data_IF_516409575678
#
_entry.id   IF_516409575678
#
_cell.length_a   1.000
_cell.length_b   1.000
_cell.length_c   1.000
_cell.angle_alpha   90.00
_cell.angle_beta   90.00
_cell.angle_gamma   90.00
#
_symmetry.space_group_name_H-M   'P 1'
#
loop_
_entity.id
_entity.type
_entity.pdbx_description
1 polymer ?
#
# COMPACT_ATOMS: atom_id res chain seq x y z
N UNK A 1 47.75 -17.62 2.73
CA UNK A 1 48.50 -16.93 2.04
C UNK A 1 47.78 -15.84 1.39
N UNK A 2 47.73 -15.02 1.24
CA UNK A 2 46.95 -13.28 2.02
C UNK A 2 46.53 -12.68 0.48
N UNK A 3 45.39 -11.86 1.28
CA UNK A 3 44.38 -11.00 0.86
C UNK A 3 45.09 -10.03 0.99
N UNK A 4 45.33 -9.30 -0.19
CA UNK A 4 46.30 -7.72 0.27
C UNK A 4 45.52 -6.98 0.15
N UNK A 5 45.60 -6.06 1.40
CA UNK A 5 44.47 -5.05 1.84
C UNK A 5 45.51 -3.56 1.19
N UNK A 6 44.75 -3.21 0.30
CA UNK A 6 45.45 -1.77 -0.07
C UNK A 6 44.97 -0.47 0.94
N UNK A 7 46.24 -0.05 1.81
CA UNK A 7 46.01 0.99 2.65
C UNK A 7 46.38 2.11 1.47
N UNK A 8 45.45 3.66 1.49
CA UNK A 8 46.07 4.74 0.92
C UNK A 8 46.61 5.23 1.46
N UNK A 9 47.45 6.19 1.18
CA UNK A 9 48.93 7.00 2.08
C UNK A 9 48.35 8.35 2.51
N UNK A 10 48.51 8.81 3.59
CA UNK A 10 48.08 9.95 4.65
C UNK A 10 48.74 10.96 3.44
N UNK A 11 47.69 12.50 3.81
CA UNK A 11 48.77 13.76 2.76
C UNK A 11 49.51 14.48 4.00
N UNK A 12 50.80 15.09 3.46
CA UNK A 12 51.46 15.52 4.05
C UNK A 12 51.04 16.58 5.16
N UNK A 13 51.64 17.10 5.84
CA UNK A 13 52.13 18.23 6.88
C UNK A 13 52.81 19.40 5.73
N UNK A 14 52.76 20.60 6.00
CA UNK A 14 54.13 21.67 6.01
C UNK A 14 53.76 22.66 6.47
N UNK A 15 54.41 23.82 6.87
CA UNK A 15 54.16 24.55 7.79
C UNK A 15 53.85 26.24 7.74
N UNK A 16 53.01 26.92 8.62
CA UNK A 16 53.91 28.10 9.08
C UNK A 16 54.03 29.43 8.37
N UNK A 17 52.95 30.11 8.65
CA UNK A 17 53.58 31.53 9.24
C UNK A 17 52.68 32.79 9.46
N UNK A 18 52.92 33.62 10.17
CA UNK A 18 52.08 34.55 10.91
C UNK A 18 51.64 35.75 9.90
N UNK A 19 50.80 36.36 10.85
CA UNK A 19 50.54 37.83 11.08
C UNK A 19 49.43 38.55 11.20
N UNK A 20 49.01 39.19 12.31
CA UNK A 20 48.09 39.61 12.96
C UNK A 20 47.20 40.77 12.03
N UNK A 21 46.17 41.06 12.27
CA UNK A 21 45.59 42.44 12.08
C UNK A 21 44.05 42.33 13.28
N UNK A 22 43.89 42.80 14.50
CA UNK A 22 42.92 42.81 15.17
C UNK A 22 42.03 44.52 14.48
N UNK A 23 40.83 44.81 14.44
CA UNK A 23 40.27 45.32 13.96
C UNK A 23 39.00 45.51 14.83
N UNK A 24 38.12 45.86 15.77
CA UNK A 24 36.62 45.70 16.30
C UNK A 24 35.75 46.82 15.07
N UNK A 25 35.32 45.58 14.59
CA UNK A 25 33.88 46.36 14.23
C UNK A 25 32.69 46.51 14.89
N UNK A 26 32.59 47.32 15.35
CA UNK A 26 31.34 48.07 16.10
C UNK A 26 29.90 47.90 15.07
N UNK A 27 29.71 46.41 15.01
CA UNK A 27 28.05 46.31 14.41
C UNK A 27 27.13 46.25 15.51
N UNK A 28 26.06 47.90 15.23
CA UNK A 28 24.67 47.76 16.46
C UNK A 28 23.76 46.86 15.20
N UNK A 29 23.67 45.90 15.47
CA UNK A 29 22.53 45.03 15.17
C UNK A 29 21.19 45.81 15.70
N UNK A 30 20.18 46.21 14.39
CA UNK A 30 19.13 46.64 15.09
C UNK A 30 18.10 45.17 15.36
N UNK A 31 16.82 45.58 16.18
CA UNK A 31 16.13 44.23 16.75
C UNK A 31 15.73 44.10 15.80
N UNK A 32 15.89 42.62 15.45
CA UNK A 32 15.07 42.16 14.54
C UNK A 32 13.19 42.20 14.98
N UNK A 33 12.37 42.65 13.89
CA UNK A 33 10.85 42.71 14.30
C UNK A 33 10.55 41.34 15.05
N UNK A 34 9.24 40.70 16.01
CA UNK A 34 8.78 40.02 15.98
C UNK A 34 8.64 39.19 15.16
N UNK A 35 8.89 38.22 14.76
CA UNK A 35 8.67 36.73 13.46
C UNK A 35 7.46 37.06 14.19
N UNK A 36 5.80 37.03 12.95
CA UNK A 36 4.92 36.50 12.93
C UNK A 36 4.60 34.80 13.26
N UNK A 37 3.84 34.43 13.91
CA UNK A 37 3.59 33.08 14.41
C UNK A 37 3.32 32.30 12.79
N UNK A 38 3.98 31.52 12.66
CA UNK A 38 3.49 30.54 11.60
C UNK A 38 1.74 30.62 11.52
N UNK A 39 0.71 31.35 10.74
CA UNK A 39 -0.14 30.91 10.27
C UNK A 39 -0.74 29.24 10.40
N UNK A 40 -1.04 28.83 11.37
CA UNK A 40 -1.92 27.41 11.16
C UNK A 40 -2.93 27.49 10.66
N UNK A 41 -2.51 26.70 9.45
CA UNK A 41 -3.60 26.52 8.35
C UNK A 41 -4.45 25.58 8.99
N UNK A 42 -5.58 25.59 9.51
CA UNK A 42 -6.93 25.16 9.95
C UNK A 42 -6.96 24.09 9.11
N UNK A 43 -7.38 22.62 9.96
CA UNK A 43 -7.17 21.53 8.80
C UNK A 43 -8.32 22.00 7.74
N UNK A 44 -7.83 21.42 6.23
CA UNK A 44 -8.79 21.87 5.13
C UNK A 44 -10.37 20.60 5.38
N UNK A 45 -11.54 21.08 5.33
CA UNK A 45 -12.96 20.46 5.62
C UNK A 45 -12.30 18.77 4.07
N UNK A 46 -12.79 17.71 4.58
CA UNK A 46 -12.61 16.28 3.50
C UNK A 46 -13.25 16.69 2.61
N UNK A 47 -12.64 16.96 0.99
CA UNK A 47 -13.35 16.90 -0.19
C UNK A 47 -14.34 15.51 -0.45
N UNK A 48 -15.52 15.63 -0.99
CA UNK A 48 -16.87 15.13 -1.42
C UNK A 48 -15.42 14.47 -2.45
N UNK A 49 -15.94 12.75 -2.57
CA UNK A 49 -15.46 11.72 -3.26
C UNK A 49 -15.70 10.76 -2.63
N UNK A 50 -15.02 9.54 -3.85
CA UNK A 50 -14.07 8.26 -3.42
C UNK A 50 -12.80 7.96 -3.69
N UNK A 51 -12.19 8.43 -2.38
CA UNK A 51 -10.98 8.23 -2.60
C UNK A 51 -10.40 6.85 -2.30
N UNK A 52 -9.38 6.41 -2.59
CA UNK A 52 -8.60 5.06 -2.57
C UNK A 52 -7.08 5.03 -3.01
N UNK A 53 -6.29 4.54 -1.98
CA UNK A 53 -4.96 4.13 -2.19
C UNK A 53 -4.61 2.83 -1.67
N UNK A 54 -3.57 2.29 -1.65
CA UNK A 54 -2.75 1.36 -1.12
C UNK A 54 -1.84 1.79 0.00
N UNK A 55 -2.53 0.56 0.97
CA UNK A 55 -1.73 0.93 2.37
C UNK A 55 -0.63 -0.15 2.64
N UNK A 56 0.62 0.02 2.86
CA UNK A 56 1.59 -1.03 3.34
C UNK A 56 1.41 -1.02 4.51
N UNK A 57 1.23 -2.43 4.84
CA UNK A 57 0.96 -3.38 6.30
C UNK A 57 2.38 -3.85 6.82
N UNK A 58 3.21 -4.50 5.49
CA UNK A 58 4.82 -5.04 6.24
C UNK A 58 4.67 -5.27 4.59
N UNK A 59 6.11 -5.27 4.29
CA UNK A 59 7.31 -5.47 3.51
C UNK A 59 6.53 -6.39 2.22
N UNK A 60 5.41 -7.15 2.74
CA UNK A 60 4.77 -8.27 1.43
C UNK A 60 3.04 -7.72 1.67
N UNK A 61 2.52 -7.31 2.36
CA UNK A 61 1.14 -7.56 2.51
C UNK A 61 0.64 -5.95 2.59
N UNK A 62 0.26 -5.53 1.30
CA UNK A 62 -0.93 -4.54 1.25
C UNK A 62 -2.17 -4.56 1.68
N UNK A 63 -2.99 -3.47 2.20
CA UNK A 63 -4.23 -3.18 2.08
C UNK A 63 -5.14 -2.55 1.43
N UNK A 64 -6.13 -2.50 0.14
CA UNK A 64 -6.47 -1.51 -0.05
C UNK A 64 -7.13 -0.13 0.85
N UNK A 65 -6.79 1.10 0.75
CA UNK A 65 -7.95 1.94 1.84
C UNK A 65 -8.92 2.46 0.65
N UNK A 66 -10.04 2.98 1.34
CA UNK A 66 -11.11 3.82 0.46
C UNK A 66 -11.80 4.51 1.57
N UNK A 67 -11.69 6.01 1.39
CA UNK A 67 -12.50 6.94 1.90
C UNK A 67 -13.30 7.50 1.25
N UNK A 68 -14.96 7.30 1.64
CA UNK A 68 -15.38 7.65 0.99
C UNK A 68 -16.20 9.01 1.93
N UNK A 69 -16.83 10.69 1.05
CA UNK A 69 -16.69 11.32 1.77
C UNK A 69 -18.23 11.67 1.31
N UNK A 70 -19.69 11.65 1.37
CA UNK A 70 -20.80 11.97 0.87
C UNK A 70 -21.58 12.42 1.93
N UNK A 71 -22.55 13.25 1.51
CA UNK A 71 -23.06 13.96 2.54
C UNK A 71 -23.96 13.05 3.43
N UNK A 72 -23.81 13.05 4.68
CA UNK A 72 -24.19 12.51 5.76
C UNK A 72 -23.66 10.88 5.70
N UNK A 73 -22.49 10.50 4.75
CA UNK A 73 -21.90 9.45 4.67
C UNK A 73 -20.64 9.46 4.96
N UNK A 74 -19.84 9.46 5.70
CA UNK A 74 -18.39 9.36 6.04
C UNK A 74 -18.08 8.51 6.36
N UNK A 75 -16.81 7.15 5.61
CA UNK A 75 -16.40 6.24 6.35
C UNK A 75 -14.68 6.44 5.39
N UNK A 76 -14.18 5.51 5.92
CA UNK A 76 -13.09 4.94 6.10
C UNK A 76 -12.28 3.64 6.34
N UNK A 77 -12.56 3.01 4.84
CA UNK A 77 -12.67 1.39 4.78
C UNK A 77 -11.03 0.89 4.45
N UNK A 78 -10.96 0.03 4.99
CA UNK A 78 -9.78 -1.44 5.48
C UNK A 78 -9.97 -2.07 4.46
N UNK A 79 -9.56 -2.62 3.34
CA UNK A 79 -9.70 -4.07 2.67
C UNK A 79 -9.08 -5.46 3.14
N UNK A 80 -9.11 -6.35 2.46
CA UNK A 80 -8.52 -7.28 3.25
C UNK A 80 -6.77 -7.21 3.29
N UNK A 81 -6.39 -7.33 4.18
CA UNK A 81 -6.64 -8.78 5.18
C UNK A 81 -6.99 -7.67 6.31
N UNK A 82 -7.40 -6.56 6.47
CA UNK A 82 -7.82 -5.74 7.35
C UNK A 82 -9.53 -5.89 7.49
N UNK A 83 -10.35 -5.81 6.49
CA UNK A 83 -11.22 -5.86 6.23
C UNK A 83 -12.49 -5.40 7.49
N UNK A 84 -12.42 -4.06 7.43
CA UNK A 84 -12.74 -2.94 8.73
C UNK A 84 -13.27 -1.50 8.21
N UNK A 85 -14.23 -1.07 8.65
CA UNK A 85 -14.56 0.32 8.44
C UNK A 85 -14.82 0.82 9.58
N UNK A 86 -14.80 1.78 9.67
CA UNK A 86 -14.42 3.48 10.41
C UNK A 86 -15.49 4.09 9.83
N UNK A 87 -16.70 4.60 10.89
CA UNK A 87 -17.26 5.66 10.46
C UNK A 87 -16.59 7.01 11.05
N UNK A 88 -16.89 8.24 10.59
CA UNK A 88 -15.63 9.64 10.80
C UNK A 88 -16.85 10.37 11.13
N UNK A 89 -16.85 11.02 12.98
CA UNK A 89 -17.51 12.01 13.72
C UNK A 89 -16.78 13.07 13.08
N UNK A 90 -17.26 14.32 12.69
CA UNK A 90 -16.46 15.16 12.53
C UNK A 90 -16.36 16.38 13.53
N UNK A 91 -15.27 16.92 13.88
CA UNK A 91 -14.82 17.62 15.27
C UNK A 91 -14.87 19.36 14.90
N UNK A 92 -14.80 19.76 16.22
CA UNK A 92 -14.99 21.10 15.61
C UNK A 92 -13.62 22.08 15.07
N UNK A 93 -12.67 20.99 15.00
CA UNK A 93 -11.69 21.53 14.78
C UNK A 93 -11.08 21.11 13.16
N UNK A 94 -11.82 20.89 12.73
CA UNK A 94 -11.57 20.27 11.20
C UNK A 94 -10.93 18.82 10.92
N UNK A 95 -10.96 17.72 12.40
CA UNK A 95 -10.44 16.86 12.43
C UNK A 95 -11.95 15.55 12.65
N UNK A 96 -11.61 14.35 12.48
CA UNK A 96 -12.92 13.48 12.78
C UNK A 96 -12.36 12.51 13.63
N UNK A 97 -13.13 11.82 14.14
CA UNK A 97 -13.08 11.29 15.17
C UNK A 97 -13.45 9.49 14.36
N UNK A 98 -12.58 8.75 14.58
CA UNK A 98 -12.83 7.73 14.33
C UNK A 98 -13.91 6.63 15.19
N UNK A 99 -15.07 5.91 14.56
CA UNK A 99 -15.93 5.09 15.24
C UNK A 99 -16.18 4.10 14.34
N UNK A 100 -16.46 2.93 14.99
CA UNK A 100 -16.57 1.38 14.21
C UNK A 100 -17.70 1.41 13.70
N UNK A 101 -18.01 0.80 12.35
CA UNK A 101 -19.59 0.12 11.86
C UNK A 101 -19.51 -1.01 11.50
N UNK A 102 -18.02 -1.27 11.56
CA UNK A 102 -17.99 -2.93 11.12
C UNK A 102 -16.32 -3.26 11.29
N UNK A 103 -16.15 -4.06 12.33
CA UNK A 103 -15.09 -3.87 13.62
C UNK A 103 -13.65 -4.92 13.05
N UNK A 104 -13.26 -5.18 13.80
CA UNK A 104 -11.67 -5.91 13.81
C UNK A 104 -10.69 -5.21 14.31
N UNK A 105 -9.67 -5.99 14.70
CA UNK A 105 -8.51 -6.02 15.59
C UNK A 105 -7.74 -4.42 15.36
N UNK A 106 -7.83 -4.52 14.15
CA UNK A 106 -7.16 -3.28 13.18
C UNK A 106 -7.87 -1.31 13.75
N UNK A 107 -9.11 -2.06 13.01
CA UNK A 107 -9.76 -0.77 13.70
C UNK A 107 -10.64 -0.59 15.15
N UNK A 108 -10.35 -1.40 15.68
CA UNK A 108 -10.74 -1.17 17.58
C UNK A 108 -9.25 -0.68 17.89
N UNK A 109 -7.86 -0.35 17.36
CA UNK A 109 -7.12 0.42 17.66
C UNK A 109 -7.07 1.81 17.12
N UNK A 110 -8.46 2.10 16.20
CA UNK A 110 -7.82 2.92 15.83
C UNK A 110 -9.18 3.69 16.33
N UNK A 111 -10.14 3.14 17.22
CA UNK A 111 -11.26 3.90 17.76
C UNK A 111 -11.16 5.10 18.75
N UNK A 112 -11.83 6.13 18.56
CA UNK A 112 -11.41 7.49 19.29
C UNK A 112 -10.40 7.89 18.91
N UNK A 113 -9.78 7.36 18.23
CA UNK A 113 -8.55 8.38 17.58
C UNK A 113 -9.27 9.33 16.24
N UNK A 114 -8.46 10.86 16.33
CA UNK A 114 -8.52 11.68 15.28
C UNK A 114 -7.79 11.54 13.99
N UNK A 115 -8.66 11.44 13.13
CA UNK A 115 -8.32 11.57 11.53
C UNK A 115 -7.91 13.03 11.34
N UNK A 116 -7.12 13.46 10.73
CA UNK A 116 -6.72 14.54 9.68
C UNK A 116 -6.39 14.11 8.62
N UNK A 117 -6.97 14.81 7.64
CA UNK A 117 -6.83 15.29 6.38
C UNK A 117 -5.99 16.25 5.83
N UNK A 118 -4.84 16.04 4.72
CA UNK A 118 -3.79 17.14 3.98
C UNK A 118 -4.01 16.69 2.98
N UNK A 119 -3.94 17.86 1.53
CA UNK A 119 -3.60 17.82 0.68
C UNK A 119 -2.11 18.08 0.42
N UNK A 120 -1.92 16.91 -0.34
CA UNK A 120 -0.73 16.76 -0.65
C UNK A 120 0.04 17.10 -2.07
N UNK A 121 -0.66 17.38 -2.83
CA UNK A 121 -0.80 17.87 -4.43
C UNK A 121 -2.43 17.80 -4.90
N UNK A 122 -2.45 18.67 -5.93
CA UNK A 122 -3.89 19.19 -6.18
C UNK A 122 -4.98 17.73 -5.83
N UNK A 123 -4.27 16.56 -6.48
CA UNK A 123 -5.38 15.57 -6.65
C UNK A 123 -5.22 14.43 -5.07
N UNK A 124 -4.64 14.51 -4.67
CA UNK A 124 -4.06 13.64 -3.72
C UNK A 124 -4.54 14.06 -2.01
N UNK A 125 -4.71 12.87 -1.07
CA UNK A 125 -5.10 13.13 0.15
C UNK A 125 -4.11 12.36 1.06
N UNK A 126 -3.41 12.87 1.94
CA UNK A 126 -2.31 12.54 3.02
C UNK A 126 -3.36 12.16 4.06
N UNK A 127 -3.58 11.27 4.45
CA UNK A 127 -3.89 10.83 5.90
C UNK A 127 -3.40 11.01 7.01
N UNK A 128 -3.74 11.71 8.12
CA UNK A 128 -2.73 11.75 9.78
C UNK A 128 -3.52 10.90 10.46
N UNK A 129 -3.52 9.90 11.36
CA UNK A 129 -3.96 9.59 12.78
C UNK A 129 -3.74 10.12 13.91
N UNK A 130 -3.97 10.87 14.88
CA UNK A 130 -3.85 11.47 15.84
C UNK A 130 -2.28 12.14 15.37
N UNK A 131 -2.31 12.55 14.18
CA UNK A 131 -1.12 13.74 13.84
C UNK A 131 0.65 12.30 13.01
N UNK A 132 -0.13 11.28 13.09
CA UNK A 132 0.83 10.28 12.33
C UNK A 132 0.50 9.89 10.93
N UNK A 133 1.40 10.33 9.68
CA UNK A 133 0.81 10.51 8.82
C UNK A 133 0.37 8.47 8.01
N UNK A 134 -0.50 8.03 7.68
CA UNK A 134 -0.55 6.98 6.95
C UNK A 134 0.24 6.68 5.79
N UNK A 135 0.88 6.09 6.27
CA UNK A 135 1.32 5.13 4.56
C UNK A 135 0.51 5.03 3.71
N UNK A 136 -0.05 5.93 2.92
CA UNK A 136 -1.08 5.51 2.14
C UNK A 136 -1.59 7.29 1.40
N UNK A 137 -1.04 7.19 0.47
CA UNK A 137 -1.69 8.64 -0.71
C UNK A 137 -3.27 7.78 -1.20
N UNK A 138 -4.07 8.71 -0.62
CA UNK A 138 -5.61 8.70 -1.48
C UNK A 138 -5.73 9.80 -2.60
N UNK A 139 -6.76 8.81 -3.42
CA UNK A 139 -6.11 9.64 -5.60
C UNK A 139 -8.21 9.04 -5.49
N UNK A 140 -8.80 10.41 -6.75
CA UNK A 140 -9.91 9.81 -7.01
C UNK A 140 -10.02 9.06 -8.39
N UNK A 141 -8.64 9.18 -9.18
CA UNK A 141 -8.78 8.63 -10.43
C UNK A 141 -7.90 7.30 -10.27
N UNK A 142 -8.60 6.21 -11.25
CA UNK A 142 -7.82 5.40 -11.28
C UNK A 142 -6.72 5.24 -12.14
N UNK A 143 -5.66 4.50 -12.06
CA UNK A 143 -4.27 4.60 -12.46
C UNK A 143 -4.90 3.35 -14.02
N UNK A 144 -3.59 3.22 -14.67
CA UNK A 144 -3.62 2.70 -16.15
C UNK A 144 -4.20 1.04 -15.54
N UNK A 145 -4.62 0.35 -16.50
CA UNK A 145 -4.97 -0.87 -16.79
C UNK A 145 -3.82 -1.76 -16.53
N UNK A 146 -3.73 -3.16 -16.14
CA UNK A 146 -2.27 -4.00 -15.84
C UNK A 146 -1.71 -4.19 -17.22
N UNK A 147 -0.82 -4.36 -17.23
CA UNK A 147 -0.12 -4.98 -18.70
C UNK A 147 -0.31 -6.60 -18.41
N UNK A 148 -0.81 -7.36 -17.39
CA UNK A 148 -0.89 -8.62 -17.34
C UNK A 148 -2.59 -9.14 -17.50
N UNK A 149 -3.56 -8.28 -17.95
CA UNK A 149 -4.56 -8.43 -18.60
C UNK A 149 -4.49 -9.64 -19.31
N UNK A 150 -5.56 -10.69 -19.46
CA UNK A 150 -5.71 -11.48 -20.30
C UNK A 150 -6.25 -13.00 -19.53
N UNK A 151 -6.06 -14.14 -20.11
CA UNK A 151 -6.25 -15.32 -19.19
C UNK A 151 -5.14 -16.19 -19.55
N UNK A 152 -4.66 -17.11 -18.30
CA UNK A 152 -3.59 -17.41 -17.76
C UNK A 152 -3.65 -18.50 -16.92
N UNK A 153 -3.08 -19.53 -17.03
CA UNK A 153 -3.00 -20.85 -16.66
C UNK A 153 -1.67 -21.17 -15.96
N UNK A 154 -2.28 -22.28 -15.08
CA UNK A 154 -0.76 -23.06 -14.37
C UNK A 154 -1.56 -24.05 -13.82
N UNK A 155 -0.28 -25.28 -13.57
CA UNK A 155 -0.65 -26.24 -12.54
C UNK A 155 -0.47 -25.85 -11.27
N UNK A 156 -1.47 -26.13 -10.15
CA UNK A 156 -0.83 -25.66 -8.88
C UNK A 156 -1.00 -26.97 -7.91
N UNK A 157 0.19 -26.83 -7.04
CA UNK A 157 0.15 -28.43 -6.69
C UNK A 157 1.85 -28.98 -6.96
N UNK A 158 1.87 -28.30 -7.82
CA UNK A 158 3.21 -29.05 -8.84
C UNK A 158 4.10 -28.82 -7.85
N UNK A 159 4.49 -28.07 -7.60
CA UNK A 159 5.48 -27.60 -6.94
C UNK A 159 6.21 -28.50 -5.76
N UNK A 160 5.21 -28.66 -4.76
CA UNK A 160 5.33 -28.64 -3.23
C UNK A 160 5.02 -30.25 -2.88
N UNK A 161 5.13 -31.27 -3.65
CA UNK A 161 4.97 -32.65 -3.55
C UNK A 161 3.62 -33.00 -3.88
N UNK A 162 2.71 -32.25 -3.83
CA UNK A 162 1.15 -32.63 -4.02
C UNK A 162 0.96 -33.58 -5.12
N UNK A 163 0.20 -34.70 -4.66
CA UNK A 163 -0.15 -35.75 -5.84
C UNK A 163 -0.56 -35.70 -6.14
N UNK A 164 -1.47 -34.56 -6.75
CA UNK A 164 -2.94 -34.25 -7.66
C UNK A 164 -2.41 -32.97 -7.52
N UNK A 165 -1.36 -32.22 -8.98
CA UNK A 165 -1.88 -30.99 -9.46
C UNK A 165 -3.17 -30.92 -10.03
N UNK A 166 -3.62 -29.45 -9.76
CA UNK A 166 -4.68 -28.98 -10.33
C UNK A 166 -4.40 -28.10 -11.16
N UNK A 167 -5.31 -27.84 -12.12
CA UNK A 167 -5.33 -26.53 -13.19
C UNK A 167 -5.94 -25.27 -12.22
N UNK A 168 -5.01 -24.51 -12.01
CA UNK A 168 -5.64 -23.03 -12.03
C UNK A 168 -5.27 -21.74 -13.35
N UNK A 169 -6.92 -21.37 -13.38
CA UNK A 169 -7.15 -20.45 -14.38
C UNK A 169 -6.91 -19.01 -13.64
N UNK A 170 -6.43 -17.92 -14.24
CA UNK A 170 -6.53 -16.42 -13.95
C UNK A 170 -6.98 -16.03 -14.92
N UNK A 171 -8.20 -15.14 -15.44
CA UNK A 171 -8.77 -14.22 -15.39
C UNK A 171 -8.32 -12.90 -15.52
N UNK A 172 -7.73 -11.88 -16.11
CA UNK A 172 -7.58 -10.38 -15.38
C UNK A 172 -8.11 -9.44 -16.21
N UNK A 173 -8.86 -8.72 -15.96
CA UNK A 173 -9.49 -7.80 -16.37
C UNK A 173 -8.75 -6.72 -17.02
N UNK A 174 -9.12 -5.88 -18.60
CA UNK A 174 -8.32 -4.65 -18.63
C UNK A 174 -9.42 -3.49 -18.07
N UNK A 175 -9.31 -3.78 -16.81
CA UNK A 175 -9.90 -2.70 -16.11
C UNK A 175 -8.64 -1.63 -16.06
N UNK A 176 -8.79 0.19 -15.85
CA UNK A 176 -8.35 0.44 -14.64
C UNK A 176 -7.47 0.17 -13.60
N UNK A 177 -6.39 -0.03 -12.59
CA UNK A 177 -6.46 -0.63 -11.65
C UNK A 177 -6.76 0.89 -10.64
N UNK A 178 -7.50 0.20 -9.50
CA UNK A 178 -7.86 1.48 -8.77
C UNK A 178 -8.24 0.50 -7.41
N UNK A 179 -7.32 1.00 -5.98
CA UNK A 179 -7.55 -0.28 -4.63
C UNK A 179 -8.71 -0.59 -4.86
N UNK A 180 -9.13 -1.71 -4.21
CA UNK A 180 -10.71 -2.41 -3.74
C UNK A 180 -11.61 -2.91 -4.88
N UNK A 181 -10.79 -2.48 -5.99
CA UNK A 181 -11.86 -2.73 -7.11
C UNK A 181 -11.27 -4.19 -7.54
N UNK A 182 -12.56 -4.94 -8.07
CA UNK A 182 -12.52 -6.20 -9.00
C UNK A 182 -11.76 -6.36 -10.21
N UNK A 183 -10.42 -6.92 -10.11
CA UNK A 183 -9.63 -6.78 -11.49
C UNK A 183 -9.34 -8.39 -12.08
N UNK A 184 -9.76 -9.33 -10.84
CA UNK A 184 -9.24 -11.11 -11.52
C UNK A 184 -10.13 -12.06 -11.14
N UNK A 185 -10.09 -12.93 -11.86
CA UNK A 185 -10.92 -14.12 -11.25
C UNK A 185 -9.82 -15.55 -10.85
N UNK A 186 -10.09 -16.08 -10.04
CA UNK A 186 -8.99 -17.59 -9.74
C UNK A 186 -9.84 -18.48 -9.78
N UNK A 187 -9.72 -19.49 -10.73
CA UNK A 187 -10.77 -20.67 -10.62
C UNK A 187 -9.75 -22.04 -10.68
N UNK A 188 -10.07 -22.62 -9.51
CA UNK A 188 -9.53 -24.26 -9.47
C UNK A 188 -10.25 -24.72 -10.08
N UNK A 189 -9.20 -26.03 -10.59
CA UNK A 189 -10.27 -27.23 -11.61
C UNK A 189 -10.60 -28.31 -10.38
N UNK A 190 -11.18 -29.45 -10.90
CA UNK A 190 -11.14 -30.13 -10.07
C UNK A 190 -10.14 -30.57 -9.75
N UNK A 191 -9.81 -31.74 -8.68
CA UNK A 191 -11.09 -31.92 -7.54
C UNK A 191 -11.30 -30.86 -6.59
N UNK A 192 -10.48 -29.00 -6.72
CA UNK A 192 -11.16 -28.34 -5.69
C UNK A 192 -12.07 -27.26 -6.23
N UNK A 193 -12.40 -27.59 -7.72
CA UNK A 193 -13.37 -26.96 -7.94
C UNK A 193 -14.36 -25.58 -7.40
N UNK A 194 -13.45 -24.97 -7.52
CA UNK A 194 -13.63 -23.40 -6.91
C UNK A 194 -13.06 -22.02 -7.18
N UNK A 195 -13.28 -20.84 -6.84
CA UNK A 195 -13.62 -20.09 -7.53
C UNK A 195 -12.84 -18.72 -6.52
N UNK A 196 -12.23 -17.31 -6.72
CA UNK A 196 -12.10 -16.77 -5.72
C UNK A 196 -12.26 -14.94 -7.15
N UNK A 197 -12.53 -14.12 -6.32
CA UNK A 197 -12.49 -12.93 -6.89
C UNK A 197 -11.54 -12.18 -6.32
N UNK A 198 -10.48 -11.87 -7.10
CA UNK A 198 -9.52 -10.94 -7.16
C UNK A 198 -9.52 -9.37 -7.18
N UNK A 199 -9.02 -8.18 -5.50
CA UNK A 199 -9.34 -6.91 -5.87
C UNK A 199 -8.38 -6.61 -6.00
N UNK A 200 -7.82 -5.67 -6.77
CA UNK A 200 -6.49 -4.89 -6.73
C UNK A 200 -6.25 -4.24 -5.27
N UNK A 201 -5.12 -4.34 -4.70
CA UNK A 201 -4.57 -3.59 -3.35
C UNK A 201 -3.79 -2.68 -3.62
N UNK A 202 -2.81 -3.03 -4.39
CA UNK A 202 -1.72 -2.11 -5.01
C UNK A 202 -0.32 -2.71 -5.81
N UNK A 203 0.21 -2.04 -5.86
CA UNK A 203 1.67 -2.69 -6.21
C UNK A 203 2.99 -2.27 -5.64
N UNK A 204 3.43 -3.28 -5.24
CA UNK A 204 4.61 -3.64 -4.64
C UNK A 204 6.11 -3.76 -5.80
N UNK A 205 7.50 -2.84 -5.91
CA UNK A 205 8.15 -2.61 -7.05
C UNK A 205 7.13 -2.73 -8.99
N UNK A 206 7.64 -4.26 -9.19
CA UNK A 206 6.76 -4.80 -10.20
C UNK A 206 5.71 -5.76 -10.30
N UNK A 207 5.50 -5.65 -8.67
CA UNK A 207 4.25 -7.10 -8.05
C UNK A 207 3.16 -6.31 -8.23
N UNK A 208 1.84 -6.90 -8.79
CA UNK A 208 0.63 -6.65 -8.35
C UNK A 208 0.27 -7.21 -7.62
N UNK A 209 -0.19 -6.79 -6.28
CA UNK A 209 -0.55 -7.71 -5.13
C UNK A 209 -2.36 -7.48 -4.95
N UNK A 210 -2.80 -8.53 -5.16
CA UNK A 210 -4.08 -8.87 -4.84
C UNK A 210 -4.96 -9.26 -3.44
N UNK A 211 -6.03 -8.33 -3.64
CA UNK A 211 -6.71 -9.08 -2.06
C UNK A 211 -6.92 -10.16 -2.44
N UNK A 212 -7.90 -11.80 -1.64
CA UNK A 212 -8.60 -12.63 -2.59
C UNK A 212 -9.78 -12.33 -1.67
N UNK A 213 -10.95 -12.55 -2.11
CA UNK A 213 -12.09 -12.52 -1.56
C UNK A 213 -12.69 -14.14 -2.29
N UNK A 214 -13.53 -14.71 -1.56
CA UNK A 214 -14.53 -15.79 -2.19
C UNK A 214 -15.94 -15.51 -2.42
N UNK A 215 -15.46 -16.22 -4.11
CA UNK A 215 -16.76 -16.38 -4.31
C UNK A 215 -17.73 -17.19 -4.47
N UNK A 216 -17.24 -18.75 -3.94
CA UNK A 216 -17.80 -20.24 -3.49
C UNK A 216 -16.76 -20.47 -2.76
N UNK A 217 -17.58 -21.82 -1.90
CA UNK A 217 -17.28 -22.41 -0.62
C UNK A 217 -16.09 -23.55 -1.38
N UNK A 218 -15.73 -24.16 -0.37
CA UNK A 218 -14.39 -25.40 -0.68
C UNK A 218 -13.06 -25.01 -0.52
N UNK A 219 -12.15 -25.39 -1.05
CA UNK A 219 -10.93 -25.22 -1.05
C UNK A 219 -10.44 -23.79 -1.09
N UNK A 220 -10.95 -22.60 -1.88
CA UNK A 220 -11.33 -21.36 -1.74
C UNK A 220 -11.80 -20.79 -0.56
N UNK A 221 -12.21 -21.74 0.16
CA UNK A 221 -12.71 -20.55 1.44
C UNK A 221 -11.32 -20.39 2.65
N UNK A 222 -9.94 -21.25 2.51
CA UNK A 222 -9.00 -20.98 3.05
C UNK A 222 -8.33 -19.67 2.87
N UNK A 223 -8.48 -19.86 1.60
CA UNK A 223 -7.36 -18.60 0.51
C UNK A 223 -8.05 -17.06 1.09
N UNK A 224 -9.69 -17.18 1.24
CA UNK A 224 -10.63 -15.53 1.51
C UNK A 224 -9.55 -15.12 2.47
N UNK A 225 -9.68 -13.77 2.35
CA UNK A 225 -8.67 -12.47 3.17
C UNK A 225 -7.18 -12.88 2.97
N UNK A 226 -6.57 -13.66 1.81
CA UNK A 226 -5.73 -14.23 1.74
C UNK A 226 -5.09 -12.79 0.50
N UNK A 227 -3.47 -13.26 -0.41
CA UNK A 227 -3.29 -12.03 -1.45
C UNK A 227 -2.59 -13.45 -2.54
N UNK A 228 -2.97 -12.40 -3.57
CA UNK A 228 -2.22 -13.13 -4.38
C UNK A 228 -1.35 -12.22 -5.19
N UNK A 229 -0.21 -12.66 -5.61
CA UNK A 229 1.03 -11.61 -5.48
C UNK A 229 1.38 -12.34 -7.30
N UNK A 230 1.62 -11.33 -8.07
CA UNK A 230 1.22 -11.44 -9.50
C UNK A 230 3.00 -10.72 -9.90
N UNK A 231 4.02 -11.48 -10.52
CA UNK A 231 4.48 -10.82 -11.03
C UNK A 231 5.86 -11.30 -12.31
N UNK A 232 5.28 -10.08 -13.38
CA UNK A 232 5.80 -10.39 -14.64
C UNK A 232 7.27 -10.57 -14.47
N UNK A 233 7.64 -12.06 -15.71
CA UNK A 233 8.84 -12.21 -15.37
C UNK A 233 9.20 -12.32 -17.43
N UNK A 234 10.68 -12.26 -17.57
CA UNK A 234 11.31 -11.50 -18.87
C UNK A 234 10.63 -12.69 -19.57
N UNK A 235 10.79 -13.74 -19.46
CA UNK A 235 10.45 -14.63 -20.25
C UNK A 235 8.76 -14.58 -21.08
N UNK A 236 8.18 -13.58 -20.39
CA UNK A 236 6.61 -12.93 -20.73
C UNK A 236 5.77 -13.92 -19.86
N UNK A 237 6.22 -14.64 -19.14
CA UNK A 237 5.78 -15.17 -17.69
C UNK A 237 4.68 -14.57 -16.79
N UNK A 238 4.33 -15.10 -16.29
CA UNK A 238 3.93 -14.25 -14.56
C UNK A 238 3.77 -15.26 -13.38
N UNK A 239 5.10 -14.70 -12.75
CA UNK A 239 5.12 -16.27 -11.18
C UNK A 239 3.85 -15.81 -10.11
N UNK A 240 2.95 -16.68 -10.36
CA UNK A 240 2.23 -16.10 -9.01
C UNK A 240 2.62 -16.94 -7.74
N UNK A 241 2.15 -16.19 -7.01
CA UNK A 241 1.98 -16.72 -5.52
C UNK A 241 1.16 -16.42 -4.82
N UNK A 242 0.62 -17.40 -3.98
CA UNK A 242 -0.94 -17.18 -3.42
C UNK A 242 -0.65 -17.55 -1.80
N UNK A 243 -0.92 -16.15 -0.84
CA UNK A 243 -0.97 -16.76 0.44
C UNK A 243 -2.33 -16.60 1.22
N UNK A 244 -2.44 -17.26 2.04
CA UNK A 244 -3.85 -17.56 2.75
C UNK A 244 -3.73 -16.43 4.12
N UNK A 245 -4.84 -16.00 4.16
CA UNK A 245 -4.66 -15.00 5.10
C UNK A 245 -3.96 -14.50 6.42
N UNK A 246 -3.38 -15.51 7.21
CA UNK A 246 -2.34 -15.76 7.77
C UNK A 246 -0.60 -15.53 7.24
N UNK A 247 -0.76 -15.31 5.98
CA UNK A 247 0.29 -15.10 5.10
C UNK A 247 1.24 -16.39 4.48
N UNK A 248 0.57 -17.87 5.30
CA UNK A 248 1.14 -18.92 4.49
C UNK A 248 1.13 -18.92 2.90
N UNK A 249 2.05 -19.54 2.54
CA UNK A 249 2.18 -20.14 1.40
C UNK A 249 0.93 -20.86 0.36
N UNK A 250 0.09 -21.00 0.20
CA UNK A 250 -1.05 -21.81 -0.17
C UNK A 250 -0.66 -22.34 -1.79
N UNK A 251 -0.05 -22.16 -2.72
CA UNK A 251 0.36 -21.82 -4.18
C UNK A 251 1.25 -21.08 -4.66
N UNK A 252 2.00 -21.74 -5.68
CA UNK A 252 3.11 -20.83 -6.34
C UNK A 252 2.94 -21.98 -7.69
N UNK A 253 3.72 -20.56 -8.56
CA UNK A 253 4.07 -21.23 -9.79
C UNK A 253 3.97 -20.53 -10.88
N UNK A 254 4.81 -20.41 -12.24
CA UNK A 254 4.64 -19.78 -13.34
C UNK A 254 3.45 -19.97 -13.90
N UNK A 255 2.44 -19.06 -13.92
CA UNK A 255 1.46 -18.40 -15.19
C UNK A 255 1.88 -18.50 -16.70
N UNK A 256 1.11 -19.23 -17.57
CA UNK A 256 1.48 -19.34 -19.10
C UNK A 256 0.11 -18.76 -19.43
N UNK A 257 0.46 -18.15 -20.26
CA UNK A 257 -1.30 -17.38 -21.72
C UNK A 257 -1.85 -18.39 -21.96
N UNK A 258 -3.01 -18.46 -21.75
CA UNK A 258 -4.26 -19.25 -22.28
C UNK A 258 -4.24 -18.75 -23.63
N UNK A 259 -4.00 -18.90 -24.69
CA UNK A 259 -5.04 -18.89 -25.68
C UNK A 259 -6.50 -18.68 -25.25
#
# INVERSE_FOLDING_TARGET
MPIQTRRLPPPRRWPALCLALALPLSASAAPLPPSAPAASTAPAPLPAGDWRGSLALDARRIAAVRLVQQAGNTSLQFGAPLNCTLALLTQDAGGYRLESINGGIYCDRLLGKTLTVQRSAADDLQLRIDGMPLPALLHTLPGSASTLQGNWRMLAGAGSGGRNPVTLTVAIAATPLSPDIAVARLRYGSPRDCQLEARYAGTRDTTLVLSLTVNDAGYCGRLSDGQAELRPQPDGGVLLQIFDRLGTRADAGTLQRSP
#
